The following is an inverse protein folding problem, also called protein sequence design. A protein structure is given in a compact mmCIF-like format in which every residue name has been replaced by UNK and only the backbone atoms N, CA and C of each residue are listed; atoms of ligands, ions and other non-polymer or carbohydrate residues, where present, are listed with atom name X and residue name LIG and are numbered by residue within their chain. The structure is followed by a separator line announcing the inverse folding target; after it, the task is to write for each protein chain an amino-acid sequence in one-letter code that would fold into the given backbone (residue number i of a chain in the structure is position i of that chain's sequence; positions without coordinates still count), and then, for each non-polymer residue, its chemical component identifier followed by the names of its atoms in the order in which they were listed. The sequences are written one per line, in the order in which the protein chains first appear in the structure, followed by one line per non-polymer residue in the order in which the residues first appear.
data_IF_541758835513
#
_entry.id   IF_541758835513
#
_cell.length_a   1.000
_cell.length_b   1.000
_cell.length_c   1.000
_cell.angle_alpha   90.00
_cell.angle_beta   90.00
_cell.angle_gamma   90.00
#
_symmetry.space_group_name_H-M   'P 1'
#
loop_
_entity.id
_entity.type
_entity.pdbx_description
1 polymer ?
#
# COMPACT_ATOMS: atom_id res chain seq x y z
N UNK A 1 -11.04 -22.76 -31.13
CA UNK A 1 -9.58 -22.28 -31.10
C UNK A 1 -9.29 -22.37 -32.48
N UNK A 2 -7.75 -21.67 -32.69
CA UNK A 2 -7.68 -21.94 -34.37
C UNK A 2 -6.96 -22.81 -33.86
N UNK A 3 -6.38 -23.71 -35.30
CA UNK A 3 -5.36 -24.64 -35.65
C UNK A 3 -3.73 -24.41 -36.23
N UNK A 4 -3.85 -23.31 -36.15
CA UNK A 4 -2.56 -22.19 -37.40
C UNK A 4 -2.32 -20.59 -36.41
N UNK A 5 -1.29 -20.74 -36.36
CA UNK A 5 -0.43 -19.34 -35.31
C UNK A 5 -1.48 -17.83 -36.76
N UNK A 6 -2.03 -17.52 -35.82
CA UNK A 6 -3.38 -16.21 -35.99
C UNK A 6 -2.80 -14.84 -35.92
N UNK A 7 -2.67 -13.84 -36.93
CA UNK A 7 -2.49 -12.56 -36.84
C UNK A 7 -4.30 -11.92 -37.40
N UNK A 8 -4.42 -10.89 -36.10
CA UNK A 8 -5.62 -10.03 -36.70
C UNK A 8 -5.67 -8.77 -36.35
N UNK A 9 -6.40 -7.96 -37.27
CA UNK A 9 -6.56 -6.67 -37.61
C UNK A 9 -8.22 -6.04 -37.53
N UNK A 10 -8.51 -5.04 -36.81
CA UNK A 10 -9.48 -4.33 -36.57
C UNK A 10 -9.97 -3.38 -37.57
N UNK A 11 -10.84 -2.88 -38.68
CA UNK A 11 -10.25 -1.81 -39.41
C UNK A 11 -11.97 -0.75 -39.11
N UNK A 12 -12.18 0.36 -39.12
CA UNK A 12 -13.05 1.20 -39.63
C UNK A 12 -12.94 1.89 -40.65
N UNK A 13 -13.61 2.99 -41.18
CA UNK A 13 -13.83 3.60 -42.42
C UNK A 13 -14.08 1.90 -43.45
N UNK A 14 -14.28 2.68 -44.86
CA UNK A 14 -15.08 1.66 -46.10
C UNK A 14 -13.59 0.82 -46.98
N UNK A 15 -14.02 -0.17 -47.92
CA UNK A 15 -13.39 -1.08 -48.62
C UNK A 15 -11.90 -0.26 -49.37
N UNK A 16 -12.27 1.35 -49.57
CA UNK A 16 -11.51 2.30 -50.15
C UNK A 16 -10.14 2.87 -49.14
N UNK A 17 -11.20 2.87 -47.97
CA UNK A 17 -9.73 3.73 -47.04
C UNK A 17 -10.09 3.14 -45.31
N UNK A 18 -9.48 1.51 -45.05
CA UNK A 18 -9.61 1.51 -44.07
C UNK A 18 -8.82 2.33 -43.32
N UNK A 19 -9.68 2.11 -42.13
CA UNK A 19 -8.67 3.18 -40.77
C UNK A 19 -8.69 2.13 -39.62
N UNK A 20 -6.88 1.77 -39.35
CA UNK A 20 -6.80 0.72 -37.90
C UNK A 20 -7.18 0.90 -36.92
N UNK A 21 -8.13 -0.19 -35.79
CA UNK A 21 -8.77 0.32 -35.18
C UNK A 21 -8.08 -0.94 -33.61
N UNK A 22 -7.20 -1.67 -34.38
CA UNK A 22 -6.85 -2.79 -33.66
C UNK A 22 -6.29 -3.53 -34.19
N UNK A 23 -4.94 -4.20 -33.59
CA UNK A 23 -4.45 -5.62 -34.18
C UNK A 23 -3.23 -6.03 -33.29
N UNK A 24 -3.62 -7.24 -33.79
CA UNK A 24 -2.77 -8.25 -32.95
C UNK A 24 -2.01 -9.45 -33.09
N UNK A 25 -0.98 -10.04 -33.16
CA UNK A 25 -0.04 -11.42 -33.62
C UNK A 25 0.18 -11.95 -32.62
N UNK A 26 -0.16 -12.72 -31.93
CA UNK A 26 0.07 -13.66 -30.61
C UNK A 26 -0.32 -12.94 -29.30
N UNK A 27 -1.10 -13.44 -28.78
CA UNK A 27 -1.79 -12.87 -27.72
C UNK A 27 -1.01 -14.24 -26.13
N UNK A 28 -0.16 -13.42 -25.43
CA UNK A 28 0.55 -13.62 -24.22
C UNK A 28 -0.57 -14.53 -23.75
N UNK A 29 -0.53 -16.05 -23.21
CA UNK A 29 -1.11 -16.82 -22.42
C UNK A 29 -2.08 -17.69 -23.92
N UNK A 30 -2.50 -17.66 -24.73
CA UNK A 30 -2.83 -17.64 -25.65
C UNK A 30 -1.97 -18.90 -26.51
N UNK A 31 -2.85 -20.39 -25.87
CA UNK A 31 -2.28 -21.37 -26.67
C UNK A 31 -1.95 -21.96 -28.37
N UNK A 32 -1.07 -22.31 -28.66
CA UNK A 32 -0.66 -22.41 -30.31
C UNK A 32 -0.83 -20.64 -31.26
N UNK A 33 -0.12 -19.75 -30.53
CA UNK A 33 -0.08 -18.61 -31.02
C UNK A 33 -1.56 -17.64 -31.67
N UNK A 34 -2.24 -18.13 -30.96
CA UNK A 34 -3.24 -17.49 -31.05
C UNK A 34 -3.78 -15.78 -30.91
N UNK A 35 -4.49 -15.03 -31.61
CA UNK A 35 -4.49 -13.63 -31.60
C UNK A 35 -5.71 -13.24 -30.64
N UNK A 36 -6.27 -12.16 -29.82
CA UNK A 36 -6.86 -11.79 -28.82
C UNK A 36 -6.76 -10.00 -29.17
N UNK A 37 -8.40 -9.42 -29.75
CA UNK A 37 -8.20 -7.95 -29.60
C UNK A 37 -8.94 -7.41 -28.64
N UNK A 38 -8.90 -6.65 -27.74
CA UNK A 38 -10.05 -6.32 -26.72
C UNK A 38 -9.97 -4.60 -26.86
N UNK A 39 -10.95 -3.82 -26.50
CA UNK A 39 -11.10 -2.49 -25.76
C UNK A 39 -11.30 -2.02 -27.36
N UNK A 40 -11.72 -2.42 -28.46
CA UNK A 40 -11.70 -1.75 -29.79
C UNK A 40 -13.34 -1.04 -29.69
N UNK A 41 -13.25 0.63 -29.49
CA UNK A 41 -14.54 1.40 -29.42
C UNK A 41 -15.23 1.46 -30.31
N UNK A 42 -16.58 0.65 -31.00
CA UNK A 42 -17.06 1.11 -31.89
C UNK A 42 -18.71 1.40 -31.63
N UNK A 43 -18.84 2.45 -32.71
CA UNK A 43 -20.39 3.09 -33.01
C UNK A 43 -21.39 1.85 -33.07
N UNK A 44 -22.76 2.13 -32.56
CA UNK A 44 -23.79 1.28 -33.05
C UNK A 44 -24.52 1.35 -34.38
N UNK A 45 -24.08 0.62 -35.42
CA UNK A 45 -24.97 0.85 -36.78
C UNK A 45 -23.21 1.44 -37.53
N UNK A 46 -21.80 1.40 -37.05
CA UNK A 46 -21.12 0.99 -37.43
C UNK A 46 -20.14 -0.24 -38.57
N UNK A 47 -20.10 -0.38 -39.56
CA UNK A 47 -19.41 -1.42 -39.98
C UNK A 47 -17.57 -1.78 -39.99
N UNK A 48 -17.69 -2.72 -39.12
CA UNK A 48 -16.18 -2.52 -38.83
C UNK A 48 -15.33 -3.99 -39.67
N UNK A 49 -14.89 -3.99 -40.37
CA UNK A 49 -13.90 -5.28 -40.92
C UNK A 49 -12.86 -5.71 -40.44
N UNK A 50 -12.53 -7.16 -40.13
CA UNK A 50 -12.18 -8.28 -39.16
C UNK A 50 -11.40 -8.32 -40.47
N UNK A 51 -10.14 -8.46 -40.22
CA UNK A 51 -8.90 -9.57 -41.00
C UNK A 51 -8.11 -10.72 -40.42
N UNK A 52 -8.61 -11.63 -40.66
CA UNK A 52 -7.58 -12.88 -40.07
C UNK A 52 -6.64 -13.14 -41.03
N UNK A 53 -5.70 -13.39 -40.66
CA UNK A 53 -3.92 -13.47 -41.59
C UNK A 53 -3.92 -15.05 -40.39
N UNK A 54 -2.78 -15.59 -41.28
CA UNK A 54 -1.43 -16.16 -40.47
C UNK A 54 -0.01 -15.49 -40.34
N UNK A 55 0.60 -16.06 -39.45
CA UNK A 55 1.95 -15.62 -39.14
C UNK A 55 2.52 -15.23 -40.17
N UNK A 56 2.89 -16.02 -41.42
CA UNK A 56 3.99 -15.85 -42.28
C UNK A 56 2.91 -16.79 -43.77
N UNK A 57 3.53 -16.63 -44.70
CA UNK A 57 3.12 -16.94 -46.24
C UNK A 57 3.21 -18.75 -45.82
N UNK A 58 1.66 -19.39 -46.47
CA UNK A 58 1.13 -20.77 -46.30
C UNK A 58 0.89 -21.14 -44.53
N UNK A 59 0.66 -20.09 -43.44
CA UNK A 59 0.59 -20.36 -42.21
C UNK A 59 -1.17 -20.43 -42.35
N UNK A 60 -1.77 -21.42 -42.48
CA UNK A 60 -3.53 -21.48 -42.25
C UNK A 60 -3.98 -22.82 -41.88
N UNK A 61 -5.14 -22.34 -41.59
CA UNK A 61 -6.22 -23.51 -40.85
C UNK A 61 -7.56 -23.37 -40.54
N UNK A 62 -8.14 -23.96 -39.63
CA UNK A 62 -8.91 -23.75 -39.52
C UNK A 62 -9.75 -22.51 -37.82
N UNK A 63 -10.57 -22.25 -37.91
CA UNK A 63 -10.99 -21.62 -35.99
C UNK A 63 -11.81 -20.94 -36.14
N UNK A 64 -12.16 -20.65 -35.25
CA UNK A 64 -13.64 -19.97 -34.65
C UNK A 64 -13.28 -18.50 -34.11
N UNK A 65 -13.48 -17.40 -34.64
CA UNK A 65 -13.53 -16.45 -34.18
C UNK A 65 -14.67 -15.84 -33.42
N UNK A 66 -14.80 -15.79 -32.42
CA UNK A 66 -15.62 -14.78 -30.84
C UNK A 66 -15.71 -13.33 -31.17
N UNK A 67 -16.58 -12.70 -31.30
CA UNK A 67 -16.68 -11.34 -31.47
C UNK A 67 -17.83 -11.30 -30.24
N UNK A 68 -17.75 -10.59 -29.51
CA UNK A 68 -18.45 -10.44 -28.32
C UNK A 68 -18.63 -8.08 -28.28
N UNK A 69 -19.67 -7.85 -27.74
CA UNK A 69 -19.71 -6.67 -28.02
C UNK A 69 -20.25 -6.09 -25.99
N UNK A 70 -19.56 -5.06 -26.06
CA UNK A 70 -19.39 -4.65 -24.64
C UNK A 70 -20.42 -3.23 -24.76
N UNK A 71 -21.70 -3.01 -23.94
CA UNK A 71 -22.13 -1.58 -24.21
C UNK A 71 -21.80 -0.96 -22.91
N UNK A 72 -21.17 0.84 -23.67
CA UNK A 72 -20.65 1.55 -22.27
C UNK A 72 -22.07 2.40 -21.98
N UNK A 73 -22.29 1.47 -20.33
CA UNK A 73 -22.97 1.56 -19.42
C UNK A 73 -23.25 2.88 -18.63
N UNK A 74 -22.24 3.06 -18.56
CA UNK A 74 -21.32 4.49 -17.80
C UNK A 74 -20.12 4.99 -18.08
N UNK A 75 -20.57 6.33 -17.74
CA UNK A 75 -18.78 7.42 -18.32
C UNK A 75 -18.48 7.92 -16.97
N UNK A 76 -17.29 8.68 -17.10
CA UNK A 76 -16.85 9.29 -16.10
C UNK A 76 -16.57 9.10 -14.85
N UNK A 77 -16.27 7.66 -14.56
CA UNK A 77 -15.67 6.77 -13.36
C UNK A 77 -14.41 7.20 -12.79
N UNK A 78 -14.71 7.92 -11.41
CA UNK A 78 -13.93 8.40 -10.79
C UNK A 78 -13.53 7.83 -9.29
N UNK A 79 -12.41 7.63 -8.99
CA UNK A 79 -12.45 7.38 -7.62
C UNK A 79 -11.16 8.02 -6.94
N UNK A 80 -11.62 8.80 -5.89
CA UNK A 80 -10.54 9.52 -5.26
C UNK A 80 -10.40 9.25 -3.62
N UNK A 81 -9.54 8.79 -3.01
CA UNK A 81 -9.05 9.25 -1.51
C UNK A 81 -9.45 10.11 -1.01
N UNK A 82 -9.97 10.19 0.15
CA UNK A 82 -10.24 11.43 0.82
C UNK A 82 -8.96 11.54 2.60
N UNK A 83 -7.91 11.86 2.02
CA UNK A 83 -6.76 11.59 2.75
C UNK A 83 -6.82 11.49 4.02
N UNK A 84 -6.26 9.99 5.15
CA UNK A 84 -6.74 9.93 6.22
C UNK A 84 -7.90 9.28 7.07
N UNK A 85 -8.68 9.64 6.36
CA UNK A 85 -10.33 8.97 6.39
C UNK A 85 -10.25 7.66 6.20
N UNK A 86 -9.63 6.49 5.69
CA UNK A 86 -9.83 5.13 5.06
C UNK A 86 -10.89 5.47 4.54
N UNK A 87 -11.11 6.41 3.87
CA UNK A 87 -12.22 6.38 2.79
C UNK A 87 -11.62 6.67 1.26
N UNK A 88 -12.92 6.58 0.46
CA UNK A 88 -12.77 6.73 -1.20
C UNK A 88 -14.22 7.25 -1.10
N UNK A 89 -13.85 8.67 -2.17
CA UNK A 89 -14.76 8.80 -3.05
C UNK A 89 -15.12 7.94 -4.33
N UNK A 90 -16.52 7.67 -4.44
CA UNK A 90 -16.34 7.11 -6.10
C UNK A 90 -17.55 7.73 -6.73
N UNK A 91 -17.19 8.15 -8.00
CA UNK A 91 -18.88 8.72 -8.78
C UNK A 91 -18.17 8.68 -10.44
N UNK A 92 -19.88 8.07 -10.70
CA UNK A 92 -19.88 7.70 -11.95
C UNK A 92 -21.14 8.08 -12.78
N UNK A 93 -21.45 8.08 -13.92
CA UNK A 93 -22.92 8.51 -14.74
C UNK A 93 -23.26 7.69 -15.46
N UNK A 94 -24.45 7.41 -15.55
CA UNK A 94 -25.17 6.64 -16.28
C UNK A 94 -25.55 7.08 -17.34
N UNK A 95 -25.29 6.08 -18.49
CA UNK A 95 -25.43 6.57 -20.21
C UNK A 95 -27.11 6.42 -20.26
N UNK A 96 -27.57 5.12 -19.97
CA UNK A 96 -28.49 4.79 -20.39
C UNK A 96 -29.12 4.28 -18.44
N UNK A 97 -30.28 3.63 -18.63
CA UNK A 97 -31.22 2.80 -17.97
C UNK A 97 -30.09 1.51 -17.25
N UNK A 98 -29.97 1.53 -16.04
CA UNK A 98 -29.10 0.54 -15.57
C UNK A 98 -29.90 -0.42 -15.03
N UNK A 99 -30.08 -1.85 -15.13
CA UNK A 99 -31.00 -2.97 -13.92
C UNK A 99 -30.07 -3.07 -12.72
N UNK A 100 -28.67 -3.01 -12.88
CA UNK A 100 -28.21 -3.20 -11.68
C UNK A 100 -26.60 -2.65 -11.80
N UNK A 101 -25.98 -2.17 -10.77
CA UNK A 101 -24.39 -2.31 -10.87
C UNK A 101 -23.98 -2.63 -9.66
N UNK A 102 -22.54 -3.35 -9.77
CA UNK A 102 -21.88 -3.97 -8.20
C UNK A 102 -19.99 -2.52 -8.06
N UNK A 103 -20.48 -2.02 -7.55
CA UNK A 103 -18.85 -1.59 -6.96
C UNK A 103 -18.08 -2.62 -6.33
N UNK A 104 -16.70 -2.98 -6.65
CA UNK A 104 -15.46 -3.61 -6.32
C UNK A 104 -14.31 -3.42 -5.81
N UNK A 105 -13.67 -3.60 -4.78
CA UNK A 105 -12.87 -3.34 -4.43
C UNK A 105 -11.55 -4.53 -3.98
N UNK A 106 -10.75 -4.78 -5.56
CA UNK A 106 -9.87 -5.53 -5.45
C UNK A 106 -10.45 -6.99 -6.62
N UNK A 107 -11.15 -6.65 -6.79
CA UNK A 107 -12.13 -8.15 -7.55
C UNK A 107 -13.27 -8.60 -6.72
N UNK A 108 -13.34 -8.13 -5.49
CA UNK A 108 -14.34 -8.23 -4.34
C UNK A 108 -15.81 -7.31 -4.10
N UNK A 109 -16.85 -8.00 -4.10
CA UNK A 109 -17.92 -6.90 -4.16
C UNK A 109 -17.85 -6.10 -2.83
N UNK A 110 -17.93 -4.72 -3.29
CA UNK A 110 -18.25 -4.19 -2.14
C UNK A 110 -19.68 -3.75 -1.78
N UNK A 111 -20.46 -2.91 -2.72
CA UNK A 111 -21.98 -2.35 -2.91
C UNK A 111 -22.38 -2.97 -3.87
N UNK A 112 -23.63 -3.20 -4.00
CA UNK A 112 -24.59 -3.00 -4.97
C UNK A 112 -25.72 -1.69 -5.18
N UNK A 113 -25.88 -1.21 -6.37
CA UNK A 113 -27.02 -0.03 -6.40
C UNK A 113 -28.07 -1.11 -7.30
N UNK A 114 -29.01 -0.71 -7.22
CA UNK A 114 -30.49 -1.31 -8.18
C UNK A 114 -30.56 -0.65 -9.52
N UNK A 115 -31.68 -0.58 -10.04
CA UNK A 115 -32.21 0.41 -10.93
C UNK A 115 -31.72 1.44 -11.01
N UNK A 116 -30.82 2.17 -11.90
CA UNK A 116 -30.31 3.39 -11.58
C UNK A 116 -30.91 3.99 -13.12
N UNK A 117 -31.51 5.29 -13.57
CA UNK A 117 -31.71 5.75 -14.32
C UNK A 117 -30.91 6.37 -15.03
N UNK A 118 -30.90 6.75 -16.42
CA UNK A 118 -29.92 7.33 -17.66
C UNK A 118 -29.66 8.71 -16.89
N UNK A 119 -28.54 9.22 -17.04
CA UNK A 119 -28.07 10.39 -16.66
C UNK A 119 -27.82 10.94 -15.58
N UNK A 120 -28.28 10.05 -14.46
CA UNK A 120 -27.78 9.97 -13.01
C UNK A 120 -26.65 10.10 -12.49
N UNK A 121 -26.08 11.11 -12.23
CA UNK A 121 -24.43 10.49 -11.49
C UNK A 121 -25.16 9.45 -9.86
N UNK A 122 -24.07 9.02 -9.86
CA UNK A 122 -23.93 8.03 -8.21
C UNK A 122 -22.96 8.67 -8.10
N UNK A 123 -22.76 8.76 -6.69
CA UNK A 123 -22.10 8.74 -5.87
C UNK A 123 -22.18 8.09 -4.57
N UNK A 124 -20.94 7.10 -3.75
CA UNK A 124 -20.88 5.95 -3.46
C UNK A 124 -19.46 6.46 -2.52
N UNK A 125 -19.85 6.28 -1.00
CA UNK A 125 -18.20 6.28 -0.20
C UNK A 125 -17.67 4.75 0.05
N UNK A 126 -16.76 4.21 -0.55
CA UNK A 126 -15.95 3.06 -0.04
C UNK A 126 -15.04 3.48 1.54
N UNK A 127 -16.01 2.66 2.15
CA UNK A 127 -14.96 3.07 3.75
C UNK A 127 -14.04 1.95 4.59
N UNK A 128 -13.53 1.95 5.56
CA UNK A 128 -13.20 0.72 5.95
C UNK A 128 -11.46 0.27 5.90
N UNK A 129 -10.71 1.18 4.73
CA UNK A 129 -9.44 0.85 4.95
C UNK A 129 -8.90 1.48 5.89
N UNK A 130 -8.06 0.26 6.80
CA UNK A 130 -7.38 0.80 8.09
C UNK A 130 -6.00 1.24 7.93
N UNK A 131 -5.47 0.70 6.65
CA UNK A 131 -3.84 1.43 6.45
C UNK A 131 -3.96 1.83 4.54
N UNK A 132 -2.57 2.34 4.64
CA UNK A 132 -3.01 3.59 3.13
C UNK A 132 -2.17 2.00 2.41
N UNK A 133 -3.03 2.12 0.79
CA UNK A 133 -2.43 1.17 0.18
C UNK A 133 -3.14 1.08 -1.64
N UNK A 134 -2.46 0.67 -2.44
CA UNK A 134 -2.78 0.77 -3.71
C UNK A 134 -4.31 -0.09 -4.18
N UNK A 135 -5.11 0.35 -3.97
CA UNK A 135 -7.05 -0.59 -4.34
C UNK A 135 -7.02 -0.03 -5.62
N UNK A 136 -7.69 -1.02 -6.58
CA UNK A 136 -8.47 -1.53 -7.45
C UNK A 136 -10.26 -1.35 -7.42
N UNK A 137 -10.22 -0.07 -8.32
CA UNK A 137 -12.23 0.04 -8.12
C UNK A 137 -12.76 -0.18 -8.99
N UNK A 138 -13.20 -1.15 -8.92
CA UNK A 138 -13.68 -1.33 -10.65
C UNK A 138 -15.50 -1.76 -10.63
N UNK A 139 -16.14 -1.07 -11.37
CA UNK A 139 -17.78 -1.03 -11.57
C UNK A 139 -17.64 -2.00 -12.76
N UNK A 140 -18.77 -2.84 -11.92
CA UNK A 140 -19.40 -3.66 -13.15
C UNK A 140 -21.11 -2.97 -13.13
N UNK A 141 -21.88 -2.79 -14.55
CA UNK A 141 -22.97 -2.23 -14.55
C UNK A 141 -23.84 -3.35 -15.66
N UNK A 142 -25.14 -3.28 -15.56
CA UNK A 142 -25.70 -4.17 -16.72
C UNK A 142 -27.21 -3.08 -16.63
N UNK A 143 -27.58 -3.48 -17.84
CA UNK A 143 -28.88 -3.14 -18.67
C UNK A 143 -29.69 -4.37 -19.42
N UNK A 144 -31.13 -3.98 -19.56
CA UNK A 144 -31.78 -4.51 -20.74
C UNK A 144 -30.74 -4.57 -21.95
N UNK A 145 -29.89 -3.90 -22.25
CA UNK A 145 -29.40 -4.00 -23.44
C UNK A 145 -27.82 -5.32 -23.10
N UNK A 146 -27.78 -5.99 -22.06
CA UNK A 146 -26.66 -6.68 -21.61
C UNK A 146 -25.80 -6.44 -20.32
N UNK A 147 -24.48 -6.59 -19.95
CA UNK A 147 -23.75 -6.50 -18.90
C UNK A 147 -22.44 -5.62 -20.09
N UNK A 148 -21.78 -4.63 -19.13
CA UNK A 148 -20.71 -4.14 -19.48
C UNK A 148 -19.38 -5.01 -19.18
N UNK A 149 -18.83 -4.50 -19.74
CA UNK A 149 -16.99 -5.02 -19.59
C UNK A 149 -16.91 -4.20 -17.88
N UNK A 150 -16.10 -4.59 -17.13
CA UNK A 150 -16.04 -4.00 -15.67
C UNK A 150 -15.04 -2.93 -16.05
N UNK A 151 -15.32 -1.46 -15.66
CA UNK A 151 -14.25 -0.28 -15.35
C UNK A 151 -13.90 0.04 -14.06
N UNK A 152 -12.27 -0.44 -14.35
CA UNK A 152 -11.67 0.13 -13.20
C UNK A 152 -10.53 1.15 -13.48
N UNK A 153 -10.33 1.40 -12.19
CA UNK A 153 -9.35 2.91 -11.55
C UNK A 153 -8.82 2.17 -10.65
N UNK A 154 -7.27 2.54 -10.90
CA UNK A 154 -6.81 2.34 -9.63
C UNK A 154 -6.72 3.54 -8.64
N UNK A 155 -6.66 3.40 -7.26
CA UNK A 155 -6.24 4.45 -6.33
C UNK A 155 -5.40 4.43 -5.52
N UNK A 156 -4.66 4.84 -5.04
CA UNK A 156 -3.76 5.08 -3.59
C UNK A 156 -5.00 5.58 -2.53
N UNK A 157 -5.35 4.52 -1.49
CA UNK A 157 -5.74 5.10 -0.28
C UNK A 157 -4.56 5.54 0.33
N UNK A 158 -4.88 6.90 0.74
CA UNK A 158 -3.94 8.13 1.49
C UNK A 158 -3.87 8.32 2.63
N UNK A 159 -2.90 8.55 3.29
CA UNK A 159 -3.26 9.11 4.86
C UNK A 159 -2.75 10.36 4.82
N UNK A 160 -2.94 11.61 6.12
CA UNK A 160 -2.46 12.33 6.41
C UNK A 160 -2.17 12.87 7.16
N UNK A 161 -1.31 13.62 7.31
CA UNK A 161 -0.25 14.08 8.66
C UNK A 161 -1.02 14.75 9.55
N UNK A 162 -1.47 14.26 10.95
CA UNK A 162 -2.42 15.33 12.14
C UNK A 162 -1.35 16.15 12.56
N UNK A 163 -0.21 15.98 12.44
CA UNK A 163 0.36 17.16 13.62
C UNK A 163 1.84 16.93 12.43
N UNK A 164 2.34 18.11 12.29
CA UNK A 164 3.73 18.25 11.87
C UNK A 164 4.23 19.06 13.10
N UNK A 165 5.52 18.44 14.07
CA UNK A 165 6.10 19.28 15.00
C UNK A 165 7.77 19.37 14.19
N UNK A 166 8.39 20.60 14.11
CA UNK A 166 9.38 20.84 14.12
C UNK A 166 10.53 20.99 15.15
N UNK A 167 11.31 20.42 16.22
CA UNK A 167 12.34 20.55 16.85
C UNK A 167 13.08 21.70 16.67
N UNK A 168 13.99 21.88 17.75
CA UNK A 168 15.09 22.23 17.97
C UNK A 168 16.55 22.48 17.26
N UNK A 169 17.05 23.36 16.84
CA UNK A 169 18.32 22.75 15.78
C UNK A 169 19.37 23.41 16.48
N UNK A 170 20.77 23.12 16.09
CA UNK A 170 22.24 23.41 16.41
C UNK A 170 23.37 22.71 16.30
N UNK A 171 24.15 23.20 16.63
CA UNK A 171 25.16 22.20 17.07
C UNK A 171 25.70 21.18 17.45
N UNK A 172 26.35 20.18 17.44
CA UNK A 172 26.62 18.64 18.05
C UNK A 172 27.71 18.77 19.16
N UNK A 173 27.77 19.05 19.97
CA UNK A 173 28.84 18.62 21.35
C UNK A 173 29.61 17.73 20.73
N UNK A 174 30.95 17.99 20.18
CA UNK A 174 31.87 17.19 20.13
C UNK A 174 32.26 16.41 21.10
N UNK A 175 31.87 14.51 20.85
CA UNK A 175 32.46 13.60 21.84
C UNK A 175 31.58 13.70 22.93
N UNK A 176 30.14 14.34 22.51
CA UNK A 176 29.09 14.53 23.97
C UNK A 176 28.06 14.64 23.91
N UNK A 177 26.85 14.73 24.47
CA UNK A 177 25.29 14.81 24.07
C UNK A 177 24.75 16.12 23.87
N UNK A 178 24.43 16.13 22.94
CA UNK A 178 23.73 17.16 22.11
C UNK A 178 21.78 16.64 22.82
N UNK A 179 21.15 18.11 23.15
CA UNK A 179 19.41 17.50 23.07
C UNK A 179 18.92 18.51 22.47
N UNK A 180 18.02 18.00 21.39
CA UNK A 180 16.89 18.77 21.07
C UNK A 180 15.72 18.60 21.73
N UNK A 181 14.62 19.86 21.31
CA UNK A 181 13.21 19.79 21.95
C UNK A 181 12.34 19.93 20.76
N UNK A 182 11.04 19.33 20.87
CA UNK A 182 9.63 19.53 19.82
C UNK A 182 8.88 19.23 21.01
N UNK A 183 7.98 20.67 20.70
CA UNK A 183 6.33 20.25 21.88
C UNK A 183 4.99 20.15 20.65
N UNK A 184 4.61 18.96 21.67
CA UNK A 184 4.17 18.02 20.62
C UNK A 184 2.21 18.74 21.03
N UNK A 185 1.46 19.12 20.72
CA UNK A 185 0.14 19.63 21.20
C UNK A 185 -0.93 18.80 20.64
N UNK A 186 -0.74 18.21 20.43
CA UNK A 186 -2.13 17.12 19.96
C UNK A 186 -2.29 16.46 21.46
N UNK A 187 -3.74 16.17 21.03
CA UNK A 187 -4.48 15.07 22.52
C UNK A 187 -4.91 13.60 21.71
N UNK A 188 -4.76 14.12 20.68
CA UNK A 188 -5.58 12.67 19.96
C UNK A 188 -3.85 11.30 19.86
N UNK A 189 -5.09 9.81 20.19
CA UNK A 189 -3.81 9.25 19.40
C UNK A 189 -3.19 9.34 18.12
N UNK A 190 -1.70 9.14 17.76
CA UNK A 190 -1.34 8.96 16.24
C UNK A 190 -1.28 7.54 16.22
N UNK A 191 -1.71 6.72 15.32
CA UNK A 191 -1.33 5.26 14.63
C UNK A 191 0.21 5.09 13.90
N UNK A 192 0.61 5.95 13.40
CA UNK A 192 1.83 5.81 12.79
C UNK A 192 2.93 7.49 13.19
N UNK A 193 3.92 7.34 13.36
CA UNK A 193 4.84 8.28 13.75
C UNK A 193 6.53 8.38 12.41
N UNK A 194 6.52 9.67 11.50
CA UNK A 194 7.92 9.48 11.31
C UNK A 194 8.79 10.62 12.00
N UNK A 195 9.89 10.16 11.72
CA UNK A 195 11.00 11.13 12.49
C UNK A 195 11.76 11.97 11.55
N UNK A 196 11.83 12.88 10.54
CA UNK A 196 12.26 13.41 9.70
C UNK A 196 13.76 14.07 10.07
N UNK A 197 15.13 13.39 9.32
CA UNK A 197 16.38 14.01 10.53
C UNK A 197 17.19 14.98 9.10
N UNK A 198 17.67 15.49 9.16
CA UNK A 198 18.87 16.38 8.84
C UNK A 198 19.92 16.82 9.59
N UNK A 199 21.21 15.99 9.60
CA UNK A 199 22.10 16.14 10.33
C UNK A 199 23.41 16.20 9.36
N UNK A 200 24.35 17.86 9.51
CA UNK A 200 25.45 17.78 8.86
C UNK A 200 26.52 17.34 9.43
N UNK A 201 26.99 16.02 9.66
CA UNK A 201 28.15 15.71 10.62
C UNK A 201 29.41 14.87 9.38
N UNK A 202 30.64 14.85 9.66
CA UNK A 202 31.84 14.75 8.38
C UNK A 202 31.39 13.05 8.98
N UNK A 203 31.07 11.97 9.95
CA UNK A 203 31.12 10.56 10.45
C UNK A 203 30.21 10.00 11.25
N UNK A 204 29.60 9.58 10.13
CA UNK A 204 27.62 9.45 10.98
C UNK A 204 28.04 8.00 11.91
N UNK A 205 29.54 7.66 11.44
CA UNK A 205 29.59 6.27 12.18
C UNK A 205 29.78 6.50 13.64
N UNK A 206 30.21 7.55 14.29
CA UNK A 206 30.52 8.50 15.68
C UNK A 206 29.25 8.65 16.48
N UNK A 207 28.22 8.82 15.37
CA UNK A 207 26.98 9.55 15.97
C UNK A 207 26.02 8.04 16.88
N UNK A 208 25.12 8.35 17.59
CA UNK A 208 24.40 7.56 18.47
C UNK A 208 22.79 8.66 18.40
N UNK A 209 21.77 8.20 17.66
CA UNK A 209 20.74 9.42 17.42
C UNK A 209 19.62 8.16 18.14
N UNK A 210 18.99 8.87 19.83
CA UNK A 210 17.56 8.28 19.92
C UNK A 210 16.61 9.14 20.01
N UNK A 211 15.20 9.15 19.59
CA UNK A 211 14.32 9.64 19.89
C UNK A 211 13.51 9.46 21.73
N UNK A 212 13.09 10.63 22.42
CA UNK A 212 12.40 10.27 23.66
C UNK A 212 11.02 10.64 23.33
N UNK A 213 9.85 10.12 23.64
CA UNK A 213 8.77 10.34 23.33
C UNK A 213 8.10 11.43 25.20
N UNK A 214 7.28 12.05 24.99
CA UNK A 214 7.06 12.79 26.08
C UNK A 214 6.64 12.33 27.14
N UNK A 215 6.37 11.23 27.52
CA UNK A 215 6.46 9.95 28.93
C UNK A 215 7.73 9.39 29.09
N UNK A 216 8.58 9.63 28.09
CA UNK A 216 10.21 8.94 28.67
C UNK A 216 10.29 7.48 27.93
N UNK A 217 9.53 7.23 26.89
CA UNK A 217 9.88 5.69 25.92
C UNK A 217 10.77 6.21 24.92
N UNK A 218 11.49 5.08 24.70
CA UNK A 218 13.14 5.81 23.77
C UNK A 218 12.54 4.36 22.60
N UNK A 219 13.62 4.96 21.63
CA UNK A 219 13.48 4.20 20.43
C UNK A 219 14.75 5.00 19.81
N UNK A 220 15.84 3.92 19.33
CA UNK A 220 17.00 4.27 19.00
C UNK A 220 17.07 4.27 17.18
N UNK A 221 17.16 5.41 16.35
CA UNK A 221 16.82 6.10 15.12
C UNK A 221 17.87 5.36 14.31
N UNK A 222 19.49 5.68 14.68
CA UNK A 222 20.93 5.72 14.23
C UNK A 222 22.11 5.54 15.59
N UNK A 223 22.29 3.99 15.18
CA UNK A 223 23.86 3.64 15.78
C UNK A 223 24.35 3.38 14.77
N UNK A 224 25.65 3.38 14.72
CA UNK A 224 27.30 3.21 14.66
C UNK A 224 26.49 3.68 12.09
N UNK A 225 27.96 3.51 11.21
CA UNK A 225 27.40 3.32 10.08
C UNK A 225 28.90 3.57 9.16
N UNK A 226 28.13 4.47 8.15
CA UNK A 226 29.47 5.16 7.33
C UNK A 226 28.90 6.40 6.30
N UNK A 227 29.60 6.77 6.06
CA UNK A 227 29.53 8.40 5.65
C UNK A 227 29.63 9.73 6.08
N UNK A 228 28.91 10.86 5.94
CA UNK A 228 29.45 12.11 6.36
C UNK A 228 27.25 12.08 5.88
N UNK A 229 27.01 13.14 6.95
CA UNK A 229 25.78 13.48 7.23
C UNK A 229 24.65 12.29 7.42
N UNK A 230 23.42 13.05 7.95
CA UNK A 230 22.24 12.22 7.94
C UNK A 230 20.95 13.02 7.32
N UNK A 231 20.14 12.47 6.52
CA UNK A 231 18.92 12.79 5.44
C UNK A 231 18.54 12.18 5.36
N UNK A 232 17.29 11.70 6.34
CA UNK A 232 16.55 10.03 6.65
C UNK A 232 15.19 10.44 7.24
N UNK A 233 14.49 10.11 6.65
CA UNK A 233 13.05 9.84 7.47
C UNK A 233 12.88 8.09 7.96
N UNK A 234 13.02 8.33 9.06
CA UNK A 234 12.71 7.34 10.29
C UNK A 234 11.07 7.00 10.13
N UNK A 235 10.92 5.37 9.68
CA UNK A 235 9.81 5.26 10.01
C UNK A 235 9.56 3.32 9.68
N UNK A 236 8.66 3.05 10.83
CA UNK A 236 8.88 1.56 11.07
C UNK A 236 9.01 0.54 10.00
N UNK A 237 7.79 1.03 9.36
CA UNK A 237 7.87 -0.37 8.36
C UNK A 237 8.78 0.10 7.01
N UNK A 238 9.98 0.64 7.13
CA UNK A 238 10.59 1.06 6.15
C UNK A 238 11.75 -0.26 6.44
N UNK A 239 12.57 0.07 5.14
CA UNK A 239 13.65 -1.49 4.89
C UNK A 239 14.41 -0.90 6.21
N UNK A 240 15.76 -1.80 6.87
CA UNK A 240 16.46 -1.64 7.89
C UNK A 240 17.13 -0.53 7.41
N UNK A 241 17.50 0.46 7.82
CA UNK A 241 18.57 1.34 8.17
C UNK A 241 20.15 0.89 7.45
N UNK A 242 20.53 1.14 6.15
CA UNK A 242 21.68 0.77 5.44
C UNK A 242 22.20 2.17 4.88
N UNK A 243 23.43 2.68 4.63
CA UNK A 243 24.33 3.58 4.21
C UNK A 243 24.15 3.75 2.58
N UNK A 244 23.62 4.50 1.37
CA UNK A 244 24.33 6.03 2.21
C UNK A 244 23.10 6.49 3.13
N UNK A 245 23.16 6.89 4.02
CA UNK A 245 22.50 8.11 5.15
C UNK A 245 22.30 9.50 5.00
N UNK A 246 22.62 9.85 4.16
CA UNK A 246 22.28 11.04 3.32
C UNK A 246 21.90 11.57 1.71
N UNK A 247 20.68 10.81 1.51
CA UNK A 247 19.75 10.76 0.81
C UNK A 247 18.24 11.12 0.54
N UNK A 248 17.79 11.20 2.05
CA UNK A 248 16.47 12.13 1.90
C UNK A 248 15.69 10.40 1.75
N UNK A 249 16.20 9.33 2.34
CA UNK A 249 15.11 7.75 2.06
C UNK A 249 14.94 7.72 3.09
N UNK A 250 13.48 6.35 3.03
CA UNK A 250 13.06 6.06 4.27
C UNK A 250 13.63 4.99 4.82
N UNK A 251 13.99 4.93 6.34
CA UNK A 251 14.96 4.28 6.68
C UNK A 251 14.27 3.62 7.94
N UNK A 252 13.85 2.59 8.57
CA UNK A 252 13.65 1.50 9.94
C UNK A 252 14.43 2.00 10.81
N UNK A 253 14.24 2.06 12.13
CA UNK A 253 15.00 2.77 12.99
C UNK A 253 15.84 1.50 13.75
N UNK A 254 17.02 1.69 14.29
CA UNK A 254 17.85 0.66 14.59
C UNK A 254 17.78 -0.36 15.56
N UNK A 255 16.37 0.33 16.21
CA UNK A 255 16.49 -0.17 17.89
C UNK A 255 17.56 -0.13 18.61
N UNK A 256 17.36 -0.42 19.86
CA UNK A 256 15.95 -1.58 20.65
C UNK A 256 14.70 -0.07 20.37
N UNK A 257 13.47 -0.49 20.54
CA UNK A 257 12.39 -0.05 20.36
C UNK A 257 11.87 0.24 19.07
N UNK A 258 10.65 0.48 18.86
CA UNK A 258 9.82 0.79 17.87
C UNK A 258 9.55 2.17 17.69
N UNK A 259 9.42 2.76 17.01
CA UNK A 259 8.67 4.09 16.43
C UNK A 259 6.88 4.08 17.03
N UNK A 260 6.44 2.63 16.80
CA UNK A 260 4.80 2.19 17.28
C UNK A 260 4.81 1.99 18.97
N UNK A 261 5.68 1.98 19.76
CA UNK A 261 5.15 1.62 21.09
C UNK A 261 5.25 3.18 21.25
N UNK A 262 5.73 4.24 20.46
CA UNK A 262 5.80 5.83 20.78
C UNK A 262 4.19 5.84 20.60
N UNK A 263 3.51 5.03 19.94
CA UNK A 263 2.04 5.89 19.52
C UNK A 263 1.10 5.08 20.10
N UNK A 264 1.51 4.17 21.61
CA UNK A 264 0.24 3.67 22.25
C UNK A 264 -0.40 4.47 23.20
N UNK A 265 0.18 5.69 23.47
CA UNK A 265 0.48 6.71 24.17
C UNK A 265 -0.31 8.07 23.73
N UNK A 266 -0.91 9.64 24.49
CA UNK A 266 -1.06 10.49 23.77
C UNK A 266 0.18 11.29 23.60
N UNK A 267 0.51 12.12 22.54
CA UNK A 267 1.65 12.52 22.07
C UNK A 267 1.58 13.72 22.93
N UNK A 268 1.06 14.53 23.42
CA UNK A 268 1.10 15.78 24.09
C UNK A 268 1.99 15.99 24.82
N UNK A 269 2.81 16.88 24.76
CA UNK A 269 3.94 16.84 25.68
C UNK A 269 5.58 17.43 25.27
N UNK A 270 6.53 17.80 25.74
CA UNK A 270 7.70 17.90 25.22
C UNK A 270 8.27 16.72 24.62
N UNK A 271 8.92 16.38 23.40
CA UNK A 271 9.83 15.14 22.69
C UNK A 271 11.21 15.73 23.35
N UNK A 272 11.69 14.69 23.03
CA UNK A 272 13.09 14.97 23.02
C UNK A 272 14.13 13.66 22.31
N UNK A 273 14.81 14.90 21.55
CA UNK A 273 15.90 14.10 20.26
C UNK A 273 17.09 14.23 21.35
N UNK A 274 17.94 13.17 21.15
CA UNK A 274 19.11 12.79 22.06
C UNK A 274 20.25 12.60 20.69
N UNK A 275 21.08 13.46 20.66
CA UNK A 275 22.50 12.97 19.70
C UNK A 275 23.50 12.87 20.71
N UNK A 276 24.42 11.55 20.65
CA UNK A 276 24.99 11.75 21.43
C UNK A 276 26.45 11.42 20.39
N UNK A 277 27.55 12.11 19.98
CA UNK A 277 28.38 12.09 19.28
C UNK A 277 29.58 11.08 20.21
N UNK A 278 29.80 9.84 19.91
CA UNK A 278 30.83 9.38 20.91
C UNK A 278 32.53 8.91 20.62
N UNK A 279 32.87 9.89 19.52
CA UNK A 279 34.31 10.13 18.97
C UNK A 279 34.44 11.87 19.00
N UNK A 280 35.57 11.64 19.98
CA UNK A 280 35.86 13.66 19.76
C UNK A 280 36.67 13.55 18.91
N UNK A 281 36.78 15.09 18.23
CA UNK A 281 37.65 15.34 17.34
C UNK A 281 36.95 15.90 16.15
N UNK A 282 35.68 15.44 15.44
CA UNK A 282 35.09 15.81 14.63
C UNK A 282 33.57 16.80 15.47
N UNK A 283 33.14 17.66 14.43
CA UNK A 283 31.86 18.14 15.24
C UNK A 283 30.97 18.39 14.20
N UNK A 284 29.74 18.54 14.15
CA UNK A 284 28.47 18.61 13.34
C UNK A 284 27.64 19.53 13.88
N UNK A 285 26.29 19.98 12.99
CA UNK A 285 25.40 20.59 13.24
C UNK A 285 23.90 19.57 12.92
N UNK A 286 23.09 19.73 14.09
CA UNK A 286 22.06 18.91 13.54
C UNK A 286 21.04 20.48 12.79
N UNK A 287 21.00 20.28 11.09
CA UNK A 287 20.06 21.07 10.08
C UNK A 287 18.86 21.42 10.81
N UNK A 288 17.86 20.43 10.76
CA UNK A 288 16.37 19.92 10.65
C UNK A 288 16.17 18.73 11.79
N UNK A 289 15.17 18.74 12.16
CA UNK A 289 14.16 17.66 12.58
C UNK A 289 13.00 17.79 12.59
N UNK A 290 12.13 17.05 12.41
CA UNK A 290 10.51 16.82 12.75
C UNK A 290 10.02 15.29 13.18
N UNK A 291 8.79 15.39 13.98
CA UNK A 291 7.86 14.81 14.29
C UNK A 291 6.56 15.02 13.38
N UNK A 292 6.37 13.27 12.38
CA UNK A 292 4.62 13.75 11.64
C UNK A 292 3.99 12.41 12.05
N UNK A 293 3.13 12.88 12.55
CA UNK A 293 2.24 11.71 13.00
C UNK A 293 0.93 11.71 12.18
N UNK A 294 0.36 10.66 12.01
CA UNK A 294 -0.74 10.15 11.10
C UNK A 294 -1.90 9.41 11.97
N UNK A 295 -2.97 9.85 11.40
CA UNK A 295 -4.37 9.49 11.60
C UNK A 295 -4.58 7.83 11.82
N UNK A 296 -3.74 6.90 10.25
CA UNK A 296 -3.80 5.71 9.82
C UNK A 296 -2.72 4.80 10.07
N UNK A 297 -2.64 3.32 10.58
CA UNK A 297 -1.27 2.83 10.94
C UNK A 297 -0.31 2.54 9.54
N UNK A 298 0.76 2.65 9.46
CA UNK A 298 1.39 2.18 8.13
C UNK A 298 1.02 0.92 7.68
N UNK A 299 0.68 0.64 6.41
CA UNK A 299 0.63 -0.55 5.66
C UNK A 299 1.90 -1.28 6.18
N UNK A 300 1.75 -2.15 7.04
CA UNK A 300 3.25 -3.45 7.53
C UNK A 300 2.80 -4.35 6.35
N UNK A 301 3.10 -4.13 4.97
CA UNK A 301 3.49 -5.21 3.52
C UNK A 301 4.57 -6.00 3.62
N UNK A 302 4.82 -7.10 3.52
CA UNK A 302 4.10 -7.89 4.28
C UNK A 302 4.26 -7.85 6.11
N UNK A 303 3.03 -7.72 6.96
CA UNK A 303 2.97 -7.85 8.26
C UNK A 303 3.34 -9.25 8.30
N UNK A 304 3.94 -9.46 9.75
CA UNK A 304 3.85 -10.55 10.05
C UNK A 304 2.39 -10.94 10.27
N UNK A 305 1.83 -11.71 9.22
CA UNK A 305 0.56 -11.74 9.33
C UNK A 305 0.22 -13.31 10.14
N UNK A 306 -0.49 -13.09 11.05
CA UNK A 306 -0.53 -15.00 12.16
C UNK A 306 -2.00 -15.12 11.60
N UNK A 307 -2.45 -15.84 11.07
CA UNK A 307 -3.83 -16.72 10.49
C UNK A 307 -3.57 -17.70 11.50
N UNK A 308 -4.74 -17.60 12.39
CA UNK A 308 -4.88 -18.46 13.72
C UNK A 308 -6.18 -18.77 13.32
N UNK A 309 -6.29 -20.22 12.33
CA UNK A 309 -7.70 -21.19 12.26
C UNK A 309 -8.59 -20.90 13.46
N UNK A 310 -9.72 -21.42 13.15
CA UNK A 310 -10.92 -21.76 14.47
C UNK A 310 -10.49 -22.05 15.17
N UNK A 311 -11.02 -21.42 16.68
CA UNK A 311 -10.49 -21.96 17.80
C UNK A 311 -11.24 -22.71 18.48
N UNK A 312 -10.30 -23.77 18.82
CA UNK A 312 -10.72 -25.05 19.66
C UNK A 312 -11.17 -25.20 20.73
N UNK A 313 -10.09 -25.01 21.72
CA UNK A 313 -10.24 -24.59 22.65
C UNK A 313 -8.86 -23.86 23.67
N UNK A 314 -9.07 -23.21 24.69
CA UNK A 314 -7.95 -22.02 25.34
C UNK A 314 -7.66 -22.69 26.67
N UNK A 315 -7.04 -22.61 27.18
CA UNK A 315 -6.77 -22.67 28.46
C UNK A 315 -5.33 -22.05 29.27
N UNK A 316 -5.85 -21.60 30.54
CA UNK A 316 -4.82 -20.28 30.70
C UNK A 316 -3.87 -21.59 31.61
N UNK A 317 -2.36 -21.43 31.83
CA UNK A 317 -1.88 -22.69 32.53
C UNK A 317 -1.08 -22.59 33.61
N UNK A 318 -0.98 -20.67 33.48
CA UNK A 318 -0.45 -20.05 34.41
C UNK A 318 -0.35 -18.38 34.38
N UNK A 319 0.11 -17.75 35.73
CA UNK A 319 0.49 -16.30 36.13
C UNK A 319 2.18 -15.43 36.33
N UNK A 320 2.24 -15.13 35.78
CA UNK A 320 3.59 -14.69 36.29
C UNK A 320 3.98 -12.99 36.67
N UNK A 321 3.47 -12.30 37.62
CA UNK A 321 3.64 -10.86 37.40
C UNK A 321 1.87 -10.63 36.90
N UNK A 322 2.22 -9.20 35.78
CA UNK A 322 1.35 -9.10 34.50
C UNK A 322 1.15 -10.13 33.25
N UNK A 323 1.61 -11.30 33.28
CA UNK A 323 2.04 -12.28 32.12
C UNK A 323 0.78 -13.43 32.43
N UNK A 324 0.51 -13.72 31.43
CA UNK A 324 -0.78 -14.79 31.79
C UNK A 324 0.14 -15.65 30.69
N UNK A 325 -0.03 -17.09 31.13
CA UNK A 325 0.54 -18.19 30.04
C UNK A 325 -1.26 -18.95 29.60
N UNK A 326 -1.44 -18.25 28.41
CA UNK A 326 -2.18 -18.83 27.58
C UNK A 326 -1.97 -19.51 26.41
N UNK A 327 -2.79 -21.04 26.51
CA UNK A 327 -2.69 -22.68 25.44
C UNK A 327 -3.79 -21.70 24.84
N UNK A 328 -3.53 -21.67 23.11
CA UNK A 328 -4.88 -22.16 22.22
C UNK A 328 -4.20 -23.21 21.51
N UNK A 329 -5.48 -23.69 21.45
CA UNK A 329 -5.47 -24.83 20.20
C UNK A 329 -6.05 -24.26 18.84
N UNK A 330 -5.04 -23.57 18.02
CA UNK A 330 -5.49 -23.44 16.79
C UNK A 330 -3.95 -23.83 15.49
N UNK A 331 -4.63 -23.61 14.55
CA UNK A 331 -3.49 -24.04 13.74
C UNK A 331 -3.14 -22.61 13.08
N UNK A 332 -1.58 -21.92 13.66
CA UNK A 332 -0.85 -20.61 13.15
C UNK A 332 -0.21 -20.65 12.37
N UNK A 333 -0.62 -19.88 11.09
CA UNK A 333 0.53 -19.79 10.48
C UNK A 333 1.14 -18.52 10.06
N UNK A 334 2.53 -18.21 9.95
CA UNK A 334 3.21 -17.17 9.13
C UNK A 334 2.46 -16.78 7.83
N UNK A 335 1.49 -15.77 7.47
CA UNK A 335 1.26 -15.30 6.01
C UNK A 335 2.07 -13.93 5.78
N UNK A 336 3.21 -13.82 7.08
CA UNK A 336 3.77 -12.80 6.26
C UNK A 336 5.28 -13.00 6.04
N UNK A 337 6.18 -12.01 5.40
CA UNK A 337 7.38 -12.45 5.22
C UNK A 337 8.23 -11.84 6.19
N UNK A 338 8.16 -11.05 7.43
CA UNK A 338 8.66 -11.08 8.61
C UNK A 338 8.92 -12.49 9.65
N UNK A 339 10.05 -12.19 10.29
CA UNK A 339 10.01 -13.25 10.94
C UNK A 339 9.63 -13.33 12.59
N UNK A 340 8.57 -14.05 13.02
CA UNK A 340 7.98 -14.39 13.95
C UNK A 340 8.99 -14.43 15.11
N UNK A 341 9.33 -13.86 16.20
CA UNK A 341 9.98 -13.83 17.43
C UNK A 341 9.82 -14.94 18.00
N UNK A 342 9.93 -16.14 18.06
CA UNK A 342 9.43 -17.37 18.30
C UNK A 342 10.30 -17.43 19.75
N UNK A 343 9.89 -17.84 21.03
CA UNK A 343 10.71 -17.51 22.48
C UNK A 343 11.16 -18.94 22.02
N UNK A 344 12.48 -19.35 22.11
CA UNK A 344 13.27 -21.17 21.62
C UNK A 344 12.94 -21.40 23.06
N UNK A 345 12.01 -22.70 22.60
CA UNK A 345 11.52 -23.73 23.39
C UNK A 345 12.87 -24.81 23.67
N UNK A 346 12.60 -25.72 25.01
CA UNK A 346 13.60 -26.53 24.40
C UNK A 346 13.41 -27.90 23.97
N UNK A 347 11.42 -27.70 23.44
CA UNK A 347 10.90 -28.71 22.44
C UNK A 347 10.59 -27.98 21.18
N UNK A 348 11.03 -28.43 20.46
CA UNK A 348 10.72 -27.68 18.74
C UNK A 348 9.11 -27.83 18.37
N UNK A 349 8.12 -28.99 19.29
CA UNK A 349 6.48 -29.31 19.10
C UNK A 349 5.83 -28.23 19.45
N UNK A 350 6.14 -27.51 19.87
CA UNK A 350 5.05 -26.25 20.66
C UNK A 350 5.92 -25.01 21.12
N UNK A 351 6.09 -24.38 20.03
CA UNK A 351 6.35 -23.24 20.08
C UNK A 351 5.28 -22.15 20.84
N UNK A 352 5.57 -21.15 21.86
CA UNK A 352 5.52 -19.91 22.51
C UNK A 352 5.76 -18.55 21.85
N UNK A 353 4.76 -17.59 21.60
CA UNK A 353 4.84 -16.24 20.91
C UNK A 353 4.47 -15.67 22.29
N UNK A 354 4.53 -14.44 22.53
CA UNK A 354 4.05 -14.03 23.13
C UNK A 354 3.53 -12.44 22.86
N UNK A 355 2.27 -11.98 22.89
CA UNK A 355 1.03 -11.25 22.19
C UNK A 355 0.98 -10.02 23.83
N UNK A 356 1.24 -8.70 23.16
CA UNK A 356 0.60 -7.84 24.06
C UNK A 356 -1.17 -7.71 23.78
N UNK A 357 -1.91 -8.81 24.91
CA UNK A 357 -3.25 -8.30 25.05
C UNK A 357 -3.37 -6.81 25.42
N UNK A 358 -3.93 -6.33 24.12
CA UNK A 358 -4.86 -4.87 24.98
C UNK A 358 -6.22 -5.04 25.46
#
# INVERSE_FOLDING_TARGET
MASFDTTLAVYGGDCASLIPLGCNGDSSGCSGFTSLIEDVIVSTGETISIRVGGWQEGDAGTGSLSVQFSPSLVDNLVATSNPGTGAIEVSWQATQDLSSTALLVDGVPYASTGAVSAGTIQQDLISGFLWPAPVEVCLLSSSTAGSSTPLCIDVDVLEVATEVVSGSMGPIVDGGLTVATAFVASTELAFDLRVELEIDHPRVSDLQVRLLSAEGEQVFLHSNGSGGGIDAIYWQPASPAAAPYDVGATMRPVGPGSLLDLCSSIPAGEWTLEIEDQVAGESGTLVAWSLVFFDVPPAYLPAPDLIAGDHQQMSQLGREGDEVGLMLQSVCCNHGDEPLDWHGNPSPLHPFMVFNLA
#
